data_IF_323536244638
#
_entry.id   IF_323536244638
#
_cell.length_a   1.000
_cell.length_b   1.000
_cell.length_c   1.000
_cell.angle_alpha   90.00
_cell.angle_beta   90.00
_cell.angle_gamma   90.00
#
_symmetry.space_group_name_H-M   'P 1'
#
loop_
_entity.id
_entity.type
_entity.pdbx_description
1 polymer ?
#
# COMPACT_ATOMS: atom_id res chain seq x y z
N UNK A 1 17.36 -57.00 -81.96
CA UNK A 1 18.17 -56.67 -80.68
C UNK A 1 17.51 -55.91 -79.74
N UNK A 2 17.29 -56.69 -78.87
CA UNK A 2 17.12 -56.27 -77.47
C UNK A 2 18.45 -55.78 -76.16
N UNK A 3 18.10 -54.63 -76.15
CA UNK A 3 19.45 -53.72 -75.01
C UNK A 3 18.67 -54.32 -73.39
N UNK A 4 19.62 -54.77 -73.04
CA UNK A 4 19.18 -54.96 -71.36
C UNK A 4 18.64 -53.64 -70.17
N UNK A 5 17.44 -53.90 -70.37
CA UNK A 5 17.25 -52.73 -69.34
C UNK A 5 17.84 -53.13 -67.73
N UNK A 6 18.41 -51.65 -67.54
CA UNK A 6 18.95 -51.56 -66.15
C UNK A 6 17.96 -51.98 -65.09
N UNK A 7 18.28 -52.51 -63.77
CA UNK A 7 17.25 -52.54 -62.90
C UNK A 7 17.39 -51.33 -62.50
N UNK A 8 16.05 -51.23 -61.54
CA UNK A 8 15.43 -50.12 -61.07
C UNK A 8 16.00 -50.29 -59.82
N UNK A 9 16.88 -48.81 -59.27
CA UNK A 9 17.67 -48.14 -58.07
C UNK A 9 16.98 -48.70 -56.64
N UNK A 10 17.34 -49.19 -55.74
CA UNK A 10 16.08 -49.26 -54.73
C UNK A 10 16.13 -47.84 -54.05
N UNK A 11 14.95 -47.45 -53.95
CA UNK A 11 14.29 -46.41 -53.73
C UNK A 11 15.33 -46.58 -52.13
N UNK A 12 15.85 -45.56 -51.64
CA UNK A 12 16.65 -45.21 -49.95
C UNK A 12 15.26 -44.59 -49.28
N UNK A 13 14.60 -45.46 -48.87
CA UNK A 13 13.53 -45.22 -47.41
C UNK A 13 14.14 -44.27 -46.80
N UNK A 14 14.08 -43.19 -46.85
CA UNK A 14 14.85 -42.26 -45.65
C UNK A 14 13.67 -42.33 -44.65
N UNK A 15 14.34 -43.39 -43.73
CA UNK A 15 13.73 -43.74 -42.72
C UNK A 15 13.86 -42.22 -41.29
N UNK A 16 12.33 -41.51 -41.98
CA UNK A 16 12.08 -40.64 -40.57
C UNK A 16 12.41 -40.66 -38.78
N UNK A 17 13.42 -40.11 -38.91
CA UNK A 17 13.87 -40.31 -37.79
C UNK A 17 12.44 -39.96 -36.64
N UNK A 18 12.34 -40.56 -35.83
CA UNK A 18 10.94 -40.61 -34.75
C UNK A 18 11.27 -39.07 -34.34
N UNK A 19 10.62 -38.34 -34.43
CA UNK A 19 10.10 -36.74 -33.88
C UNK A 19 10.20 -37.23 -32.09
N UNK A 20 11.57 -36.96 -31.43
CA UNK A 20 11.63 -36.62 -30.32
C UNK A 20 10.31 -36.38 -29.98
N UNK A 21 9.26 -36.81 -29.16
CA UNK A 21 8.40 -35.88 -28.05
C UNK A 21 8.89 -34.33 -27.48
N UNK A 22 8.18 -33.24 -28.38
CA UNK A 22 8.56 -32.10 -27.74
C UNK A 22 8.35 -32.41 -26.34
N UNK A 23 9.45 -32.57 -25.01
CA UNK A 23 9.10 -32.29 -24.22
C UNK A 23 8.06 -31.03 -23.55
N UNK A 24 6.70 -30.98 -23.25
CA UNK A 24 6.12 -30.37 -22.70
C UNK A 24 7.00 -29.37 -21.66
N UNK A 25 7.78 -28.11 -22.32
CA UNK A 25 8.15 -27.34 -21.55
C UNK A 25 6.60 -27.20 -20.66
N UNK A 26 6.83 -27.46 -19.40
CA UNK A 26 5.81 -26.79 -18.02
C UNK A 26 6.36 -25.49 -18.50
N UNK A 27 5.98 -24.52 -18.63
CA UNK A 27 6.26 -23.44 -18.61
C UNK A 27 6.23 -23.50 -16.98
N UNK A 28 7.80 -23.23 -16.49
CA UNK A 28 8.05 -22.79 -15.13
C UNK A 28 7.49 -21.38 -15.03
N UNK A 29 6.45 -21.46 -14.44
CA UNK A 29 6.00 -19.92 -13.95
C UNK A 29 7.40 -19.72 -13.32
N UNK A 30 8.52 -19.32 -13.79
CA UNK A 30 9.59 -18.59 -12.63
C UNK A 30 8.91 -17.78 -11.81
N UNK A 31 8.53 -18.15 -10.20
CA UNK A 31 8.55 -17.41 -9.14
C UNK A 31 9.83 -17.12 -9.13
N UNK A 32 10.11 -16.17 -10.24
CA UNK A 32 11.05 -14.82 -10.24
C UNK A 32 10.25 -13.71 -9.44
N UNK A 33 9.83 -14.19 -7.91
CA UNK A 33 9.54 -13.28 -7.00
C UNK A 33 11.29 -12.53 -6.84
N UNK A 34 11.31 -11.53 -7.39
CA UNK A 34 12.76 -10.79 -6.74
C UNK A 34 12.74 -11.12 -4.82
N UNK A 35 14.19 -11.78 -4.35
CA UNK A 35 13.92 -11.61 -3.07
C UNK A 35 13.60 -10.51 -2.77
N UNK A 36 12.40 -10.78 -1.80
CA UNK A 36 12.14 -9.43 -1.44
C UNK A 36 12.80 -8.92 -0.31
N UNK A 37 13.49 -7.70 -1.08
CA UNK A 37 14.03 -6.90 0.15
C UNK A 37 13.59 -5.92 1.07
N UNK A 38 14.26 -5.67 2.39
CA UNK A 38 13.48 -5.63 3.10
C UNK A 38 11.97 -4.50 2.56
N UNK A 39 11.35 -4.58 3.28
CA UNK A 39 10.17 -4.44 3.05
C UNK A 39 9.72 -2.83 2.71
N UNK A 40 10.06 -2.02 1.99
CA UNK A 40 9.55 -1.07 2.07
C UNK A 40 8.46 -0.69 2.27
N UNK A 41 8.22 -0.17 3.81
CA UNK A 41 7.01 0.41 4.77
C UNK A 41 6.64 1.75 4.14
N UNK A 42 5.44 1.25 2.96
CA UNK A 42 5.45 2.46 2.90
C UNK A 42 4.03 3.51 3.45
N UNK A 43 4.10 4.56 3.85
CA UNK A 43 2.69 4.96 4.65
C UNK A 43 1.23 4.95 3.67
N UNK A 44 0.54 4.40 4.82
CA UNK A 44 -0.87 4.09 4.32
C UNK A 44 -1.31 5.71 3.88
N UNK A 45 -1.62 6.24 2.80
CA UNK A 45 -2.80 7.46 2.51
C UNK A 45 -3.80 7.07 1.76
N UNK A 46 -4.52 8.01 1.91
CA UNK A 46 -6.08 7.97 1.30
C UNK A 46 -7.05 8.93 1.00
N UNK A 47 -7.31 9.84 -0.02
CA UNK A 47 -8.34 10.83 -0.18
C UNK A 47 -9.37 10.74 0.88
N UNK A 48 -10.09 11.28 1.42
CA UNK A 48 -10.85 11.40 2.24
C UNK A 48 -12.61 11.18 1.92
N UNK A 49 -12.49 11.53 0.39
CA UNK A 49 -13.63 10.84 -0.77
C UNK A 49 -13.53 9.56 -0.62
N UNK A 50 -12.51 9.15 -0.56
CA UNK A 50 -12.59 7.66 -0.92
C UNK A 50 -12.98 6.68 0.62
N UNK A 51 -13.08 7.03 1.72
CA UNK A 51 -13.09 6.27 2.84
C UNK A 51 -13.51 7.39 3.66
N UNK A 52 -14.64 6.31 4.20
CA UNK A 52 -15.58 7.34 5.59
C UNK A 52 -14.82 7.09 6.51
N UNK A 53 -14.90 7.84 7.61
CA UNK A 53 -15.13 7.60 9.54
C UNK A 53 -15.31 6.28 9.67
N UNK A 54 -16.29 5.57 9.64
CA UNK A 54 -17.28 4.51 9.72
C UNK A 54 -16.07 3.41 9.31
N UNK A 55 -15.67 3.22 8.04
CA UNK A 55 -14.97 2.16 7.92
C UNK A 55 -13.55 2.01 8.61
N UNK A 56 -12.86 3.01 9.20
CA UNK A 56 -11.75 2.80 10.12
C UNK A 56 -11.49 2.57 11.34
N UNK A 57 -13.46 2.46 12.26
CA UNK A 57 -13.42 2.46 13.24
C UNK A 57 -13.08 1.04 13.65
N UNK A 58 -12.21 0.80 14.70
CA UNK A 58 -11.32 -0.03 15.53
C UNK A 58 -10.23 -1.35 14.84
N UNK A 59 -9.95 -0.37 13.15
CA UNK A 59 -9.33 -1.23 12.55
C UNK A 59 -7.76 -0.11 12.74
N UNK A 60 -8.26 0.78 11.97
CA UNK A 60 -7.04 2.09 11.92
C UNK A 60 -6.94 2.97 13.01
N UNK A 61 -5.76 3.64 13.07
CA UNK A 61 -5.89 5.25 13.67
C UNK A 61 -5.69 5.99 12.20
N UNK A 62 -6.86 6.69 12.00
CA UNK A 62 -6.79 7.83 11.15
C UNK A 62 -5.66 9.06 11.57
N UNK A 63 -5.17 9.47 10.92
CA UNK A 63 -4.06 11.24 11.35
C UNK A 63 -4.78 11.88 9.51
N UNK A 64 -5.56 12.94 10.04
CA UNK A 64 -6.34 13.53 9.23
C UNK A 64 -5.68 14.56 8.77
N UNK A 65 -5.58 15.14 7.71
CA UNK A 65 -4.48 16.34 7.19
C UNK A 65 -5.44 16.94 6.09
N UNK A 66 -5.87 17.78 6.61
CA UNK A 66 -7.16 18.87 6.07
C UNK A 66 -6.00 19.92 5.21
N UNK A 67 -6.36 20.96 4.61
CA UNK A 67 -6.07 21.93 3.85
C UNK A 67 -7.23 22.36 2.73
N UNK A 68 -7.39 23.87 2.87
CA UNK A 68 -7.98 24.24 1.50
C UNK A 68 -7.78 23.82 0.27
N UNK A 69 -6.69 23.62 -0.09
CA UNK A 69 -5.86 23.74 -1.43
C UNK A 69 -4.91 22.75 -1.31
N UNK A 70 -4.59 21.79 -2.42
CA UNK A 70 -3.42 21.08 -2.56
C UNK A 70 -1.71 21.86 -1.96
N UNK A 71 -1.66 22.84 -2.80
CA UNK A 71 -0.47 23.82 -2.64
C UNK A 71 -0.19 24.64 -1.48
N UNK A 72 -1.50 24.42 -0.75
CA UNK A 72 -0.69 24.65 1.12
C UNK A 72 0.39 24.88 1.51
N UNK A 73 1.46 25.59 1.92
CA UNK A 73 2.56 24.70 2.11
C UNK A 73 2.54 24.22 3.95
N UNK A 74 2.00 24.04 4.82
CA UNK A 74 1.54 23.37 5.55
C UNK A 74 0.91 22.08 5.40
N UNK A 75 0.16 21.65 4.49
CA UNK A 75 -0.14 20.30 3.91
C UNK A 75 0.91 19.99 3.14
N UNK A 76 1.82 20.62 2.66
CA UNK A 76 3.02 19.89 2.21
C UNK A 76 4.48 19.41 3.05
N UNK A 77 4.47 20.45 4.02
CA UNK A 77 5.48 20.67 4.95
C UNK A 77 4.96 18.97 6.09
N UNK A 78 3.99 18.89 6.08
CA UNK A 78 3.11 17.57 6.74
C UNK A 78 3.14 16.57 6.14
N UNK A 79 2.99 16.36 5.06
CA UNK A 79 3.23 15.07 4.10
C UNK A 79 4.71 14.91 3.65
N UNK A 80 5.34 16.10 3.69
CA UNK A 80 6.90 15.55 3.69
C UNK A 80 7.21 15.04 5.64
N UNK A 81 6.82 15.30 6.66
CA UNK A 81 6.97 15.11 7.53
C UNK A 81 6.67 13.53 8.09
N UNK A 82 5.35 13.23 7.73
CA UNK A 82 4.89 11.47 7.83
C UNK A 82 5.72 10.59 6.77
N UNK A 83 6.28 11.35 5.31
CA UNK A 83 7.09 10.43 4.58
C UNK A 83 8.61 10.48 5.12
N UNK A 84 9.12 10.57 6.06
CA UNK A 84 10.30 11.03 6.97
C UNK A 84 10.21 9.27 7.55
N UNK A 85 9.63 9.03 8.23
CA UNK A 85 9.11 7.56 8.75
C UNK A 85 7.53 6.73 8.93
N UNK A 86 7.54 6.79 7.51
CA UNK A 86 6.19 5.81 7.21
C UNK A 86 6.06 4.16 8.16
N UNK A 87 7.43 3.69 8.79
CA UNK A 87 7.35 2.49 9.99
C UNK A 87 6.86 2.89 11.14
N UNK A 88 7.06 4.39 11.54
CA UNK A 88 6.67 4.70 12.92
C UNK A 88 4.80 4.92 12.86
N UNK A 89 4.37 5.17 11.32
CA UNK A 89 2.82 5.32 11.50
C UNK A 89 2.78 3.77 11.20
N UNK A 90 3.27 2.86 10.37
CA UNK A 90 2.65 1.70 10.38
C UNK A 90 2.58 0.95 11.74
N UNK A 91 3.74 1.34 12.79
CA UNK A 91 3.32 0.48 13.26
C UNK A 91 2.97 0.83 14.74
N UNK A 92 1.98 1.61 14.45
CA UNK A 92 0.52 2.04 15.15
C UNK A 92 -0.45 2.17 14.27
N UNK A 93 -0.30 1.39 13.40
CA UNK A 93 -2.09 1.20 13.08
C UNK A 93 -2.28 2.46 11.72
N UNK A 94 -1.63 3.74 12.12
CA UNK A 94 -2.07 5.11 11.42
C UNK A 94 -2.17 5.02 9.85
N UNK A 95 -3.48 5.08 9.56
CA UNK A 95 -3.73 5.70 7.79
C UNK A 95 -3.84 7.13 8.11
N UNK A 96 -3.25 7.57 6.89
CA UNK A 96 -3.14 9.28 6.54
C UNK A 96 -4.45 9.77 5.77
N UNK A 97 -5.18 10.27 5.89
CA UNK A 97 -6.38 10.96 5.50
C UNK A 97 -5.95 11.86 4.85
N UNK A 98 -5.95 12.30 3.84
CA UNK A 98 -5.71 13.60 2.97
C UNK A 98 -6.79 14.66 2.68
N UNK A 99 -7.02 15.43 2.93
CA UNK A 99 -8.31 16.43 2.32
C UNK A 99 -8.34 17.74 2.19
N UNK A 100 -8.17 18.15 0.30
CA UNK A 100 -7.62 19.91 -0.10
C UNK A 100 -8.79 20.18 -0.67
N UNK A 101 -9.64 19.69 -0.62
CA UNK A 101 -11.06 20.19 -1.29
C UNK A 101 -11.94 20.36 -0.59
N UNK A 102 -12.00 21.34 0.13
CA UNK A 102 -13.46 22.04 0.82
C UNK A 102 -14.88 21.82 0.04
N UNK A 103 -14.95 22.11 -0.95
CA UNK A 103 -16.26 22.01 -2.23
C UNK A 103 -16.49 20.20 -2.49
N UNK A 104 -15.74 19.71 -2.04
CA UNK A 104 -16.06 17.94 -1.93
C UNK A 104 -16.69 17.79 -0.77
N UNK A 105 -16.72 18.19 -0.03
CA UNK A 105 -17.40 18.38 1.55
C UNK A 105 -17.69 17.19 1.97
N UNK A 106 -16.62 16.32 2.56
CA UNK A 106 -16.22 15.05 2.66
C UNK A 106 -16.78 14.46 3.75
N UNK A 107 -17.18 13.28 4.53
CA UNK A 107 -17.41 12.79 5.03
C UNK A 107 -16.79 13.28 6.50
N UNK A 108 -15.17 13.44 6.54
CA UNK A 108 -14.67 13.94 7.92
C UNK A 108 -14.59 15.17 7.72
N UNK A 109 -14.81 16.06 6.78
CA UNK A 109 -15.27 17.40 6.65
C UNK A 109 -15.92 18.07 7.35
N UNK A 110 -17.09 17.33 6.89
CA UNK A 110 -18.26 17.68 7.68
C UNK A 110 -18.72 17.72 9.19
N UNK A 111 -17.84 16.31 10.05
CA UNK A 111 -17.73 15.82 10.99
C UNK A 111 -16.74 16.82 12.01
N UNK A 112 -15.33 17.17 11.21
CA UNK A 112 -14.85 17.88 12.28
C UNK A 112 -14.48 18.87 11.57
N UNK A 113 -15.47 19.62 10.64
CA UNK A 113 -15.30 21.50 10.44
C UNK A 113 -14.12 21.87 10.28
N UNK A 114 -12.97 21.88 9.58
CA UNK A 114 -11.75 22.32 9.65
C UNK A 114 -11.86 23.70 8.88
N UNK A 115 -11.22 24.72 9.41
CA UNK A 115 -10.52 25.75 8.53
C UNK A 115 -9.40 26.19 8.28
N UNK A 116 -8.80 25.99 7.00
CA UNK A 116 -7.57 26.17 6.39
C UNK A 116 -6.75 25.11 7.31
N UNK A 117 -5.03 24.84 7.80
CA UNK A 117 -4.97 24.06 7.64
C UNK A 117 -5.07 23.11 8.99
N UNK A 118 -5.57 21.85 9.72
CA UNK A 118 -5.74 21.30 10.16
C UNK A 118 -5.26 19.99 10.59
N UNK A 119 -4.08 19.24 11.76
CA UNK A 119 -3.68 17.82 11.68
C UNK A 119 -5.00 17.61 12.68
N UNK A 120 -5.53 16.15 12.53
CA UNK A 120 -5.88 15.97 13.69
C UNK A 120 -6.02 14.16 13.34
N UNK A 121 -5.23 14.00 15.21
CA UNK A 121 -5.41 12.39 15.16
C UNK A 121 -5.86 11.90 15.93
N UNK A 122 -6.41 10.93 15.25
CA UNK A 122 -7.74 9.89 15.95
C UNK A 122 -7.29 8.33 16.52
N UNK A 123 -7.87 8.29 17.52
CA UNK A 123 -7.54 6.69 18.13
C UNK A 123 -8.43 5.62 17.17
N UNK A 124 -8.75 4.33 17.25
CA UNK A 124 -9.09 3.51 16.84
C UNK A 124 -10.53 3.26 16.68
N UNK A 125 -11.37 3.97 18.01
CA UNK A 125 -12.42 4.28 18.50
C UNK A 125 -13.19 5.20 18.17
N UNK A 126 -12.03 6.23 16.86
CA UNK A 126 -12.69 7.81 16.97
C UNK A 126 -12.52 9.05 17.74
N UNK A 127 -11.70 8.37 19.04
CA UNK A 127 -11.85 9.22 19.83
C UNK A 127 -10.70 10.35 19.24
N UNK A 128 -10.77 11.68 19.36
CA UNK A 128 -9.64 12.71 18.67
C UNK A 128 -8.59 12.42 20.09
N UNK A 129 -7.63 12.39 19.93
CA UNK A 129 -6.34 12.28 20.62
C UNK A 129 -5.21 13.59 20.31
N UNK A 130 -5.54 14.16 19.21
CA UNK A 130 -4.60 15.67 19.30
C UNK A 130 -5.63 16.43 18.22
N UNK A 131 -5.62 17.59 18.25
CA UNK A 131 -5.63 18.79 17.02
C UNK A 131 -5.02 19.88 16.85
N UNK A 132 -4.00 20.05 15.55
CA UNK A 132 -3.31 21.24 15.89
C UNK A 132 -3.25 21.92 14.12
N UNK A 133 -3.29 23.62 14.44
CA UNK A 133 -3.22 24.06 13.38
C UNK A 133 -1.75 24.34 12.34
N UNK A 134 -1.05 23.58 12.94
CA UNK A 134 -0.07 23.38 12.31
C UNK A 134 0.79 22.34 12.07
N UNK A 135 1.69 21.76 11.19
CA UNK A 135 2.28 20.54 10.84
C UNK A 135 3.16 19.92 12.54
N UNK A 136 2.55 18.61 12.42
CA UNK A 136 3.28 17.95 13.51
C UNK A 136 4.78 16.53 12.87
N UNK A 137 5.73 16.43 13.41
CA UNK A 137 6.48 15.27 13.04
C UNK A 137 5.95 13.85 13.34
N UNK A 138 6.88 12.79 13.15
CA UNK A 138 6.02 11.01 13.15
C UNK A 138 6.33 11.05 14.93
N UNK A 139 7.56 11.68 15.68
CA UNK A 139 7.03 11.33 16.50
C UNK A 139 6.50 11.83 17.71
N UNK A 140 6.29 13.30 17.31
CA UNK A 140 4.92 14.46 17.87
C UNK A 140 3.49 12.99 18.28
N UNK A 141 3.17 12.93 16.86
CA UNK A 141 1.79 11.88 16.42
C UNK A 141 2.28 10.97 17.29
N UNK A 142 3.13 9.99 17.27
CA UNK A 142 3.47 8.88 18.06
C UNK A 142 3.74 9.36 19.45
N UNK A 143 4.45 10.04 20.07
CA UNK A 143 3.99 10.06 20.93
C UNK A 143 2.48 10.54 21.74
N UNK A 144 2.00 11.38 21.32
CA UNK A 144 0.22 11.30 21.14
C UNK A 144 -0.40 10.34 21.03
N UNK A 145 -0.29 9.59 20.21
CA UNK A 145 -0.95 7.78 19.85
C UNK A 145 -0.39 6.83 21.53
N UNK A 146 0.75 6.60 21.82
CA UNK A 146 1.38 5.99 22.75
C UNK A 146 0.53 6.24 24.15
N UNK A 147 0.29 7.45 24.62
CA UNK A 147 -0.22 7.83 25.74
C UNK A 147 -1.57 7.25 25.85
N UNK A 148 -2.51 7.07 24.91
CA UNK A 148 -4.01 6.78 24.91
C UNK A 148 -3.99 5.82 25.42
N UNK A 149 -4.90 5.28 26.41
CA UNK A 149 -5.41 4.09 27.11
C UNK A 149 -5.51 2.97 26.17
N UNK A 150 -6.20 2.85 24.91
CA UNK A 150 -6.18 2.14 23.93
C UNK A 150 -4.87 1.61 23.39
N UNK A 151 -4.19 2.34 23.09
CA UNK A 151 -2.39 1.85 22.62
C UNK A 151 -1.75 0.85 23.76
N UNK A 152 -1.94 1.88 25.03
CA UNK A 152 -1.48 0.87 26.22
C UNK A 152 -1.47 -0.53 26.37
N UNK A 153 -3.13 -0.42 26.12
CA UNK A 153 -3.86 -1.97 26.13
C UNK A 153 -3.27 -2.64 25.34
N UNK A 154 -2.94 -2.44 24.07
CA UNK A 154 -3.09 -3.39 23.05
C UNK A 154 -0.99 -3.46 23.46
N UNK A 155 -0.47 -2.92 23.71
CA UNK A 155 1.09 -2.96 23.71
C UNK A 155 1.44 -3.98 25.15
N UNK A 156 0.38 -4.14 25.76
CA UNK A 156 0.23 -5.19 27.13
C UNK A 156 -0.20 -6.22 26.54
N UNK A 157 -0.89 -6.34 25.70
CA UNK A 157 -1.45 -7.41 25.24
C UNK A 157 -0.90 -8.40 24.31
N UNK A 158 -0.19 -7.47 23.17
CA UNK A 158 1.23 -8.00 22.55
C UNK A 158 2.61 -8.21 23.40
N UNK A 159 2.81 -7.27 24.90
CA UNK A 159 4.57 -7.81 25.26
C UNK A 159 3.78 -9.17 26.20
N UNK A 160 3.15 -9.40 26.55
CA UNK A 160 2.37 -11.12 27.58
C UNK A 160 2.60 -11.99 26.94
N UNK A 161 3.23 -12.24 25.96
CA UNK A 161 3.74 -13.65 25.20
C UNK A 161 5.25 -13.89 25.73
#
# INVERSE_FOLDING_TARGET
MGGPTPPPEPVRVERAAPARPATAQVPQAAADTPPAGPRQVELDIRAATEVTPEALLFDRRPVLVFADTPEEPSFSTQMDLLARDPAAMERRDVTVITDTDPAAASAWRQRFRPRGFSLIVLDTDGTVIDRKPFPWDTREIGRAIDKTPVRRGETRASGGR
#
